data_IF_423930510728
#
_entry.id   IF_423930510728
#
_cell.length_a   1.000
_cell.length_b   1.000
_cell.length_c   1.000
_cell.angle_alpha   90.00
_cell.angle_beta   90.00
_cell.angle_gamma   90.00
#
_symmetry.space_group_name_H-M   'P 1'
#
loop_
_entity.id
_entity.type
_entity.pdbx_description
1 polymer ?
#
# COMPACT_ATOMS: atom_id res chain seq x y z
N UNK A 1 9.02 13.48 -0.35
CA UNK A 1 8.82 14.15 1.63
C UNK A 1 8.90 12.80 2.29
N UNK A 2 9.96 12.78 3.29
CA UNK A 2 10.67 12.09 4.20
C UNK A 2 9.75 11.82 5.46
N UNK A 3 8.57 11.01 5.22
CA UNK A 3 8.20 10.75 6.24
C UNK A 3 8.88 10.19 7.85
N UNK A 4 9.75 9.15 7.41
CA UNK A 4 10.22 9.00 8.65
C UNK A 4 11.80 8.58 8.44
N UNK A 5 12.38 7.74 9.23
CA UNK A 5 13.57 7.45 8.91
C UNK A 5 13.79 6.45 7.82
N UNK A 6 12.92 5.49 7.74
CA UNK A 6 13.18 4.70 6.49
C UNK A 6 12.00 4.71 5.67
N UNK A 7 11.25 5.54 5.67
CA UNK A 7 9.63 5.89 4.79
C UNK A 7 9.61 7.23 4.41
N UNK A 8 9.76 6.89 2.71
CA UNK A 8 9.38 8.55 2.08
C UNK A 8 7.87 8.25 1.51
N UNK A 9 7.53 9.39 0.77
CA UNK A 9 6.76 10.32 0.80
C UNK A 9 6.41 10.71 -0.49
N UNK A 10 5.47 10.43 -1.99
CA UNK A 10 5.76 10.91 -3.03
C UNK A 10 4.54 11.43 -3.42
N UNK A 11 3.84 12.22 -3.89
CA UNK A 11 2.62 12.10 -5.57
C UNK A 11 3.45 12.02 -6.22
N UNK A 12 2.56 11.53 -7.55
CA UNK A 12 2.89 11.33 -8.82
C UNK A 12 1.58 12.06 -9.55
N UNK A 13 1.58 12.48 -10.13
CA UNK A 13 0.37 12.81 -11.46
C UNK A 13 0.62 12.16 -12.94
N UNK A 14 0.04 11.72 -13.38
CA UNK A 14 -0.12 11.45 -14.88
C UNK A 14 -1.45 12.04 -15.65
N UNK A 15 -1.45 12.32 -16.92
CA UNK A 15 -2.30 13.17 -17.76
C UNK A 15 -2.27 11.84 -18.53
N UNK A 16 -3.74 12.12 -18.97
CA UNK A 16 -4.05 11.22 -20.07
C UNK A 16 -3.02 11.21 -21.52
N UNK A 17 -2.71 10.17 -22.40
CA UNK A 17 -1.97 10.08 -23.20
C UNK A 17 0.03 10.27 -22.53
N UNK A 18 -0.08 10.46 -21.21
CA UNK A 18 1.13 10.68 -21.19
C UNK A 18 1.60 9.63 -20.54
N UNK A 19 3.52 9.61 -20.39
CA UNK A 19 4.27 8.21 -20.49
C UNK A 19 5.42 8.30 -19.53
N UNK A 20 5.72 7.52 -18.59
CA UNK A 20 7.40 8.12 -17.65
C UNK A 20 7.71 6.99 -18.06
N UNK A 21 9.39 6.95 -18.63
CA UNK A 21 10.21 6.30 -18.78
C UNK A 21 10.21 5.62 -18.36
N UNK A 22 10.78 4.06 -18.51
CA UNK A 22 11.43 2.90 -18.19
C UNK A 22 12.05 2.90 -16.90
N UNK A 23 12.54 2.68 -15.77
CA UNK A 23 13.86 2.59 -14.98
C UNK A 23 13.85 1.76 -14.10
N UNK A 24 14.61 1.26 -13.44
CA UNK A 24 14.93 0.54 -12.07
C UNK A 24 15.31 1.25 -11.37
N UNK A 25 15.29 0.76 -9.37
CA UNK A 25 15.78 1.47 -8.90
C UNK A 25 16.54 0.33 -7.46
N UNK A 26 16.93 0.57 -6.80
CA UNK A 26 17.35 -0.51 -5.53
C UNK A 26 16.18 0.01 -4.29
N UNK A 27 15.75 1.41 -4.12
CA UNK A 27 14.54 1.50 -3.05
C UNK A 27 13.20 0.54 -3.94
N UNK A 28 12.52 -0.14 -2.10
CA UNK A 28 10.96 -0.81 -3.19
C UNK A 28 10.16 0.35 -2.41
N UNK A 29 9.33 0.68 -3.68
CA UNK A 29 8.04 0.82 -3.66
C UNK A 29 6.83 0.38 -3.95
N UNK A 30 6.02 0.94 -3.15
CA UNK A 30 4.61 0.69 -3.69
C UNK A 30 3.56 1.75 -3.86
N UNK A 31 2.13 1.78 -4.95
CA UNK A 31 1.67 2.98 -5.48
C UNK A 31 0.13 2.38 -4.97
N UNK A 32 -0.35 3.26 -4.08
CA UNK A 32 -1.72 3.45 -3.73
C UNK A 32 -2.14 4.55 -4.73
N UNK A 33 -3.44 4.25 -5.31
CA UNK A 33 -3.52 5.04 -6.37
C UNK A 33 -5.15 5.65 -5.63
N UNK A 34 -4.38 6.64 -5.56
CA UNK A 34 -5.65 8.17 -5.22
C UNK A 34 -6.59 8.16 -6.06
N UNK A 35 -6.48 8.37 -7.23
CA UNK A 35 -7.50 9.09 -7.97
C UNK A 35 -7.51 9.19 -9.07
N UNK A 36 -8.84 8.36 -10.06
CA UNK A 36 -8.71 8.50 -11.22
C UNK A 36 -8.55 6.80 -11.28
N UNK A 37 -8.92 6.73 -13.01
CA UNK A 37 -8.56 5.18 -13.68
C UNK A 37 -8.06 5.30 -15.23
N UNK A 38 -7.52 4.09 -15.53
CA UNK A 38 -7.50 4.07 -17.14
C UNK A 38 -5.38 4.52 -17.00
N UNK A 39 -4.78 4.68 -16.28
CA UNK A 39 -3.56 4.59 -16.02
C UNK A 39 -2.85 3.11 -15.36
N UNK A 40 -2.00 3.06 -15.80
CA UNK A 40 -1.29 1.48 -15.43
C UNK A 40 0.46 1.78 -15.40
N UNK A 41 1.24 0.66 -14.33
CA UNK A 41 2.42 0.58 -14.75
C UNK A 41 2.31 -0.63 -14.98
N UNK A 42 3.66 -1.02 -15.63
CA UNK A 42 4.44 -1.96 -16.15
C UNK A 42 5.54 -2.55 -15.79
N UNK A 43 5.51 -3.39 -14.57
CA UNK A 43 6.63 -3.64 -13.95
C UNK A 43 7.00 -5.49 -14.16
N UNK A 44 8.42 -5.33 -15.28
CA UNK A 44 8.96 -6.59 -15.66
C UNK A 44 8.15 -7.19 -16.65
N UNK A 45 7.65 -6.24 -17.78
CA UNK A 45 6.40 -6.59 -18.69
C UNK A 45 4.97 -7.05 -18.37
N UNK A 46 4.95 -7.20 -17.07
CA UNK A 46 3.41 -7.16 -16.49
C UNK A 46 2.84 -5.77 -16.61
N UNK A 47 1.52 -6.06 -16.80
CA UNK A 47 0.68 -4.42 -16.95
C UNK A 47 -0.29 -4.46 -15.89
N UNK A 48 -0.21 -3.83 -14.86
CA UNK A 48 -1.18 -4.16 -13.75
C UNK A 48 -1.79 -2.42 -14.09
N UNK A 49 -2.73 -2.23 -14.60
CA UNK A 49 -4.03 -1.58 -14.55
C UNK A 49 -4.10 -0.45 -12.76
N UNK A 50 -4.38 0.81 -12.72
CA UNK A 50 -4.29 1.66 -12.20
C UNK A 50 -5.85 1.67 -12.09
N UNK A 51 -6.67 1.39 -10.60
CA UNK A 51 -7.72 1.84 -10.05
C UNK A 51 -7.71 2.15 -8.89
N UNK A 52 -8.69 3.47 -8.38
CA UNK A 52 -8.28 3.79 -7.46
C UNK A 52 -8.75 2.58 -5.98
N UNK A 53 -7.87 3.31 -5.36
CA UNK A 53 -7.63 2.28 -3.84
C UNK A 53 -6.81 0.47 -4.44
N UNK A 54 -6.32 0.93 -5.12
CA UNK A 54 -5.37 -0.53 -5.87
C UNK A 54 -3.80 0.08 -5.27
N UNK A 55 -3.44 -1.03 -4.62
CA UNK A 55 -2.09 -1.00 -4.63
C UNK A 55 -1.07 -1.79 -5.40
N UNK A 56 -0.20 -1.47 -6.55
CA UNK A 56 0.75 -1.67 -7.01
C UNK A 56 1.83 -1.85 -6.12
N UNK A 57 2.73 -2.79 -6.38
CA UNK A 57 4.57 -3.25 -5.98
C UNK A 57 5.13 -2.58 -7.29
N UNK A 58 6.14 -1.88 -6.79
CA UNK A 58 7.30 -1.70 -7.79
C UNK A 58 8.81 -1.85 -7.39
N UNK A 59 8.94 -3.29 -7.23
CA UNK A 59 10.05 -3.90 -6.19
C UNK A 59 11.24 -3.56 -6.68
N UNK A 60 12.05 -3.72 -5.62
CA UNK A 60 13.72 -3.36 -5.50
C UNK A 60 14.56 -4.14 -6.95
N UNK A 61 14.83 -3.17 -8.20
CA UNK A 61 15.74 -3.59 -8.95
C UNK A 61 14.59 -4.46 -10.12
N UNK A 62 13.55 -4.28 -10.02
CA UNK A 62 12.60 -4.98 -11.53
C UNK A 62 12.42 -3.68 -12.35
N UNK A 63 12.50 -3.61 -13.39
CA UNK A 63 12.02 -2.53 -14.71
C UNK A 63 10.57 -2.12 -14.28
N UNK A 64 10.49 -1.00 -14.33
CA UNK A 64 9.16 -0.54 -14.27
C UNK A 64 9.09 1.16 -15.07
N UNK A 65 7.77 0.99 -15.59
CA UNK A 65 7.32 2.24 -16.04
C UNK A 65 6.08 2.65 -16.04
N UNK A 66 5.77 3.85 -16.55
CA UNK A 66 3.97 4.01 -16.08
C UNK A 66 3.62 4.57 -17.66
N UNK A 67 2.29 4.60 -18.02
CA UNK A 67 1.84 5.21 -18.77
C UNK A 67 -0.04 5.61 -19.08
N UNK A 68 -0.69 5.96 -19.33
CA UNK A 68 -1.92 6.26 -19.18
C UNK A 68 -2.62 6.27 -20.44
N UNK A 69 -3.86 5.35 -20.86
CA UNK A 69 -4.63 4.91 -21.64
C UNK A 69 -6.02 5.27 -21.67
N UNK A 70 -6.25 6.40 -20.44
CA UNK A 70 -7.35 6.50 -20.32
C UNK A 70 -7.83 8.11 -20.45
N UNK A 71 -8.81 8.65 -20.66
CA UNK A 71 -9.28 10.00 -20.53
C UNK A 71 -9.21 11.20 -18.85
N UNK A 72 -9.38 10.44 -17.98
CA UNK A 72 -9.18 11.78 -16.73
C UNK A 72 -7.26 11.48 -16.26
N UNK A 73 -7.14 12.19 -15.55
CA UNK A 73 -5.86 12.54 -14.75
C UNK A 73 -5.55 11.20 -13.73
N UNK A 74 -4.58 10.53 -13.32
CA UNK A 74 -4.74 9.62 -12.57
C UNK A 74 -3.45 10.31 -11.49
N UNK A 75 -3.52 10.38 -10.45
CA UNK A 75 -2.56 10.33 -9.35
C UNK A 75 -2.65 8.88 -8.27
N UNK A 76 -0.98 9.18 -7.89
CA UNK A 76 -0.77 8.00 -6.91
C UNK A 76 -0.01 8.44 -5.70
N UNK A 77 0.47 8.19 -4.53
CA UNK A 77 0.91 7.98 -3.52
C UNK A 77 1.73 6.73 -3.45
N UNK A 78 2.95 7.39 -3.79
CA UNK A 78 4.04 6.42 -3.63
C UNK A 78 5.11 6.44 -2.12
N UNK A 79 4.87 5.17 -1.28
CA UNK A 79 5.45 4.80 -0.79
C UNK A 79 6.46 4.07 -0.90
N UNK A 80 8.12 4.34 0.02
CA UNK A 80 9.27 3.82 -0.71
C UNK A 80 10.06 3.74 0.59
N UNK A 81 10.79 2.47 0.66
CA UNK A 81 11.92 2.56 1.77
C UNK A 81 13.44 3.42 0.95
N UNK A 82 13.40 4.34 0.57
CA UNK A 82 14.24 5.28 0.14
C UNK A 82 15.15 5.81 1.33
N UNK A 83 14.64 6.03 2.34
CA UNK A 83 15.62 7.15 3.19
C UNK A 83 16.54 6.43 3.61
N UNK A 84 15.99 4.94 4.05
CA UNK A 84 17.42 3.57 4.53
C UNK A 84 17.88 3.12 3.36
N UNK A 85 17.18 3.20 2.28
CA UNK A 85 18.64 2.20 1.13
C UNK A 85 19.41 3.49 0.86
N UNK A 86 18.97 4.99 0.86
CA UNK A 86 19.76 5.92 1.01
C UNK A 86 21.12 5.87 2.31
N UNK A 87 20.34 5.74 3.36
CA UNK A 87 21.86 5.85 4.69
C UNK A 87 22.45 4.67 4.51
N UNK A 88 21.83 3.47 4.06
CA UNK A 88 23.25 2.74 3.41
C UNK A 88 23.86 2.11 2.31
N UNK A 89 23.84 3.83 1.60
CA UNK A 89 24.70 4.03 0.51
C UNK A 89 24.22 3.74 -0.59
N UNK A 90 23.39 2.64 -0.37
CA UNK A 90 22.54 1.53 -1.90
C UNK A 90 22.22 2.28 -2.67
N UNK A 91 21.43 3.18 -2.57
CA UNK A 91 20.73 3.76 -3.77
C UNK A 91 21.34 3.97 -4.90
N UNK A 92 20.44 3.68 -6.18
CA UNK A 92 20.58 4.12 -7.49
C UNK A 92 19.14 4.00 -8.07
N UNK A 93 19.23 5.13 -9.26
CA UNK A 93 18.69 4.63 -10.93
C UNK A 93 18.65 4.39 -11.59
N UNK A 94 18.60 3.91 -12.42
CA UNK A 94 19.07 3.41 -14.35
C UNK A 94 17.61 3.51 -14.96
N UNK A 95 18.14 4.14 -16.03
CA UNK A 95 16.92 4.21 -17.39
C UNK A 95 17.19 3.43 -17.99
N UNK A 96 16.45 3.11 -18.48
CA UNK A 96 16.41 1.47 -19.55
C UNK A 96 14.83 2.05 -20.77
N UNK A 97 14.82 0.75 -21.40
CA UNK A 97 14.19 1.16 -22.87
C UNK A 97 12.86 0.45 -22.75
N UNK A 98 12.02 1.00 -23.04
CA UNK A 98 10.27 0.69 -23.09
C UNK A 98 10.12 -0.77 -22.97
N UNK A 99 9.38 -1.08 -22.30
CA UNK A 99 9.27 -2.49 -22.14
C UNK A 99 7.90 -3.02 -22.57
N UNK A 100 8.32 -4.25 -22.96
CA UNK A 100 7.00 -5.40 -24.15
C UNK A 100 6.52 -5.88 -22.95
N UNK A 101 5.08 -5.59 -23.40
CA UNK A 101 3.72 -6.17 -22.20
C UNK A 101 4.09 -7.51 -22.51
N UNK A 102 3.97 -8.30 -21.49
CA UNK A 102 3.61 -10.07 -21.44
C UNK A 102 2.32 -10.03 -21.41
N UNK A 103 1.25 -11.22 -21.86
CA UNK A 103 0.05 -11.35 -21.73
C UNK A 103 -0.63 -11.75 -20.87
N UNK A 104 -1.66 -11.24 -20.02
CA UNK A 104 -2.44 -11.51 -19.02
C UNK A 104 -2.48 -10.81 -17.58
N UNK A 105 -2.83 -11.15 -17.08
CA UNK A 105 -2.87 -10.67 -15.52
C UNK A 105 -2.56 -11.64 -14.23
N UNK A 106 -1.69 -11.01 -13.93
CA UNK A 106 -0.91 -12.09 -12.59
C UNK A 106 -1.70 -11.91 -11.02
N UNK A 107 -2.10 -10.88 -11.12
CA UNK A 107 -3.22 -10.45 -10.17
C UNK A 107 -4.63 -11.72 -10.17
N UNK A 108 -5.14 -12.10 -11.13
CA UNK A 108 -5.95 -12.62 -11.57
C UNK A 108 -5.79 -14.22 -10.91
N UNK A 109 -4.74 -14.68 -11.02
CA UNK A 109 -4.21 -15.87 -10.80
C UNK A 109 -4.85 -15.81 -9.01
N UNK A 110 -4.67 -15.51 -8.28
CA UNK A 110 -4.61 -14.79 -6.71
C UNK A 110 -5.99 -14.64 -6.17
N UNK A 111 -7.13 -14.16 -7.59
CA UNK A 111 -7.98 -13.31 -7.24
C UNK A 111 -9.16 -14.28 -6.20
N UNK A 112 -8.98 -15.69 -6.18
CA UNK A 112 -9.83 -16.94 -5.37
C UNK A 112 -9.20 -17.26 -3.73
N UNK A 113 -9.96 -16.48 -2.97
CA UNK A 113 -9.41 -17.03 -1.94
C UNK A 113 -9.19 -18.40 -1.57
N UNK A 114 -8.13 -18.89 -0.85
CA UNK A 114 -7.62 -20.40 -0.25
C UNK A 114 -7.70 -21.16 -2.03
N UNK A 115 -7.50 -20.70 -3.16
CA UNK A 115 -6.68 -21.57 -4.01
C UNK A 115 -5.20 -20.47 -4.22
N UNK A 116 -3.97 -21.44 -4.69
CA UNK A 116 -3.27 -21.17 -5.20
C UNK A 116 -2.80 -22.51 -6.50
N UNK A 117 -1.61 -21.54 -6.85
CA UNK A 117 -1.19 -22.00 -7.93
C UNK A 117 -0.62 -23.39 -7.50
N UNK A 118 -0.45 -25.05 -7.99
CA UNK A 118 -0.07 -26.47 -7.29
C UNK A 118 1.37 -25.86 -6.88
N UNK A 119 2.15 -25.95 -5.79
CA UNK A 119 3.33 -25.75 -5.73
C UNK A 119 4.47 -26.78 -6.29
N UNK A 120 4.24 -27.73 -7.15
CA UNK A 120 5.01 -28.87 -7.63
C UNK A 120 5.12 -28.07 -9.37
N UNK A 121 4.03 -27.99 -9.70
CA UNK A 121 3.63 -27.33 -11.11
C UNK A 121 3.86 -25.86 -11.52
N UNK A 122 3.13 -25.48 -10.52
CA UNK A 122 3.11 -23.86 -11.01
C UNK A 122 2.99 -22.40 -10.42
N UNK A 123 3.73 -23.29 -8.90
CA UNK A 123 4.49 -22.05 -8.28
C UNK A 123 5.44 -21.32 -9.09
N UNK A 124 5.24 -19.69 -8.75
CA UNK A 124 5.86 -18.89 -9.53
C UNK A 124 7.21 -18.82 -8.62
N UNK A 125 8.23 -19.24 -9.54
CA UNK A 125 10.18 -19.03 -9.10
C UNK A 125 10.08 -17.30 -8.25
N UNK A 126 9.23 -15.97 -8.44
CA UNK A 126 9.21 -15.01 -8.60
C UNK A 126 9.39 -14.63 -7.53
N UNK A 127 10.21 -13.80 -6.35
CA UNK A 127 10.17 -13.34 -5.54
C UNK A 127 8.57 -12.30 -4.94
N UNK A 128 8.42 -11.75 -5.85
CA UNK A 128 6.96 -11.14 -5.91
C UNK A 128 5.94 -12.07 -7.02
N UNK A 129 4.98 -12.83 -6.64
CA UNK A 129 4.46 -13.88 -7.43
C UNK A 129 3.02 -12.62 -8.08
N UNK A 130 2.48 -11.91 -7.18
CA UNK A 130 1.63 -10.82 -7.53
C UNK A 130 2.15 -9.75 -7.31
N UNK A 131 1.76 -8.39 -8.45
CA UNK A 131 2.46 -7.19 -8.35
C UNK A 131 0.85 -6.21 -7.64
N UNK A 132 -0.37 -6.06 -8.31
CA UNK A 132 -1.39 -5.67 -8.21
C UNK A 132 -2.10 -6.37 -6.91
N UNK A 133 -2.74 -5.24 -6.05
CA UNK A 133 -3.48 -5.60 -5.38
C UNK A 133 -4.99 -4.81 -5.55
N UNK A 134 -5.88 -5.10 -6.15
CA UNK A 134 -7.04 -4.76 -6.30
C UNK A 134 -7.90 -4.43 -4.83
N UNK A 135 -8.53 -3.05 -5.05
CA UNK A 135 -9.05 -2.60 -3.76
C UNK A 135 -9.89 -2.87 -3.76
N UNK A 136 -11.26 -3.69 -4.66
CA UNK A 136 -11.97 -4.23 -4.21
C UNK A 136 -12.55 -5.38 -3.54
N UNK A 137 -11.41 -6.28 -3.75
CA UNK A 137 -10.71 -7.47 -2.91
C UNK A 137 -10.68 -7.07 -1.43
N UNK A 138 -9.59 -6.03 -1.46
CA UNK A 138 -9.23 -5.49 0.13
C UNK A 138 -10.51 -4.70 1.08
N UNK A 139 -11.45 -4.41 0.51
CA UNK A 139 -12.52 -3.69 0.37
C UNK A 139 -13.74 -4.68 1.02
N UNK A 140 -13.83 -5.88 0.18
CA UNK A 140 -14.53 -7.02 0.14
C UNK A 140 -13.95 -7.90 1.36
N UNK A 141 -13.23 -8.17 1.98
CA UNK A 141 -12.38 -8.78 2.86
C UNK A 141 -12.70 -7.77 4.25
N UNK A 142 -12.28 -6.66 4.22
CA UNK A 142 -13.02 -5.73 5.45
C UNK A 142 -14.26 -5.73 5.77
N UNK A 143 -15.34 -5.77 5.07
CA UNK A 143 -16.84 -5.50 4.79
C UNK A 143 -17.21 -7.44 5.26
N UNK A 144 -16.75 -8.17 5.04
CA UNK A 144 -16.60 -9.43 5.16
C UNK A 144 -16.51 -9.42 6.67
N UNK A 145 -15.24 -9.75 7.21
CA UNK A 145 -14.78 -9.60 8.33
C UNK A 145 -15.26 -8.92 9.92
N UNK A 146 -15.93 -7.44 8.94
CA UNK A 146 -16.51 -6.84 10.50
C UNK A 146 -17.90 -7.29 10.42
N UNK A 147 -18.60 -7.68 9.11
CA UNK A 147 -19.90 -8.69 9.44
C UNK A 147 -19.44 -10.27 10.33
N UNK A 148 -18.79 -10.91 9.76
CA UNK A 148 -18.31 -11.76 10.90
C UNK A 148 -17.76 -11.76 12.33
N UNK A 149 -17.12 -10.64 12.55
CA UNK A 149 -16.91 -10.10 13.64
C UNK A 149 -17.44 -8.89 14.15
N UNK A 150 -18.63 -8.89 14.70
CA UNK A 150 -19.09 -7.62 14.68
C UNK A 150 -18.54 -6.82 15.90
N UNK A 151 -18.17 -7.82 17.06
CA UNK A 151 -17.65 -7.17 18.34
C UNK A 151 -16.16 -6.72 18.20
N UNK A 152 -15.29 -6.96 16.98
CA UNK A 152 -13.71 -6.46 16.53
C UNK A 152 -13.73 -5.19 16.50
N UNK A 153 -12.56 -4.83 17.52
CA UNK A 153 -12.41 -3.48 18.39
C UNK A 153 -11.73 -2.90 16.62
N UNK A 154 -10.51 -3.46 15.92
CA UNK A 154 -10.32 -3.39 15.05
C UNK A 154 -10.11 -4.25 13.56
N UNK A 155 -10.70 -3.67 12.63
CA UNK A 155 -10.80 -4.20 11.66
C UNK A 155 -10.03 -3.58 10.60
N UNK A 156 -9.23 -4.81 9.98
CA UNK A 156 -7.94 -4.65 9.71
C UNK A 156 -7.13 -6.17 8.43
N UNK A 157 -6.81 -5.96 7.77
CA UNK A 157 -6.49 -6.83 7.06
C UNK A 157 -4.77 -6.54 6.25
N UNK A 158 -4.06 -7.25 6.28
CA UNK A 158 -2.84 -7.10 5.62
C UNK A 158 -2.50 -7.55 4.30
N UNK A 159 -1.86 -6.61 3.35
CA UNK A 159 -1.40 -7.30 2.29
C UNK A 159 0.09 -8.15 1.88
N UNK A 160 -0.25 -9.10 1.69
CA UNK A 160 0.97 -10.46 2.04
C UNK A 160 1.04 -10.60 0.70
N UNK A 161 2.42 -11.72 0.53
CA UNK A 161 3.07 -12.21 -0.67
C UNK A 161 1.81 -13.55 -0.38
N UNK A 162 0.87 -13.97 -1.48
CA UNK A 162 -0.25 -15.22 -1.51
C UNK A 162 0.52 -16.33 -1.31
N UNK A 163 1.37 -16.82 -1.56
CA UNK A 163 2.31 -17.83 -1.97
C UNK A 163 3.04 -18.23 -0.66
N UNK A 164 3.37 -17.20 0.43
CA UNK A 164 3.78 -17.40 1.72
C UNK A 164 2.81 -16.88 2.98
N UNK A 165 1.96 -16.07 2.84
CA UNK A 165 1.00 -15.34 4.01
C UNK A 165 2.40 -14.53 4.58
N UNK A 166 3.65 -13.91 4.15
CA UNK A 166 4.77 -13.34 4.80
C UNK A 166 4.22 -11.65 3.86
N UNK A 167 4.82 -10.93 5.12
CA UNK A 167 4.84 -9.37 4.46
C UNK A 167 5.38 -9.47 3.04
N UNK A 168 4.74 -8.55 1.99
CA UNK A 168 4.72 -7.73 0.89
C UNK A 168 6.27 -7.61 0.61
N UNK A 169 6.94 -6.69 1.23
CA UNK A 169 8.33 -6.70 0.86
C UNK A 169 8.79 -6.37 2.60
N UNK A 170 10.42 -6.33 2.71
CA UNK A 170 10.74 -6.67 4.10
C UNK A 170 11.25 -5.24 4.83
N UNK A 171 10.77 -4.39 4.77
CA UNK A 171 11.07 -2.95 5.04
C UNK A 171 9.83 -2.56 5.62
N UNK A 172 8.95 -2.31 5.05
CA UNK A 172 7.79 -1.71 4.88
C UNK A 172 6.48 -2.54 4.90
N UNK A 173 5.42 -2.62 5.92
CA UNK A 173 4.34 -3.24 5.88
C UNK A 173 3.24 -2.65 4.99
N UNK A 174 2.17 -3.15 4.98
CA UNK A 174 0.72 -2.76 4.03
C UNK A 174 -0.30 -3.46 4.24
N UNK A 175 -1.28 -2.38 4.76
CA UNK A 175 -2.63 -2.70 5.36
C UNK A 175 -4.11 -1.92 4.80
N UNK A 176 -4.97 -2.52 5.07
CA UNK A 176 -5.95 -1.41 4.82
C UNK A 176 -7.36 -1.92 6.35
N UNK A 177 -7.75 -0.64 6.39
CA UNK A 177 -8.38 -0.89 7.55
C UNK A 177 -10.07 -0.18 7.67
N UNK A 178 -10.46 -0.32 8.18
CA UNK A 178 -12.14 -0.27 8.09
C UNK A 178 -12.51 -0.15 9.86
N UNK A 179 -13.10 1.77 9.46
CA UNK A 179 -13.80 2.08 10.66
C UNK A 179 -15.48 1.89 10.67
N UNK A 180 -15.92 1.61 11.16
CA UNK A 180 -17.99 1.26 11.15
C UNK A 180 -17.84 2.97 11.43
N UNK A 181 -19.42 2.75 11.02
CA UNK A 181 -20.21 4.08 11.36
C UNK A 181 -19.98 4.35 12.97
N UNK A 182 -19.28 5.75 13.25
CA UNK A 182 -19.32 5.86 14.64
C UNK A 182 -17.84 5.65 15.57
N UNK A 183 -17.49 4.87 15.12
CA UNK A 183 -16.50 4.39 15.16
C UNK A 183 -15.35 4.70 15.78
N UNK A 184 -14.85 4.93 17.32
CA UNK A 184 -13.10 5.14 17.66
C UNK A 184 -12.53 3.60 17.81
N UNK A 185 -11.22 4.06 17.19
CA UNK A 185 -10.39 3.43 17.26
C UNK A 185 -8.97 3.44 17.68
N UNK A 186 -8.67 3.67 19.26
CA UNK A 186 -7.31 3.38 19.34
C UNK A 186 -6.14 2.71 19.29
N UNK A 187 -4.98 2.80 18.73
CA UNK A 187 -3.88 2.44 18.26
C UNK A 187 -2.70 2.08 19.02
N UNK A 188 -2.02 0.84 20.07
CA UNK A 188 -1.25 0.88 20.76
C UNK A 188 -0.08 1.98 20.17
N UNK A 189 0.91 2.51 20.93
CA UNK A 189 1.80 3.20 21.08
C UNK A 189 2.91 1.87 20.35
N UNK A 190 3.40 2.29 19.14
CA UNK A 190 4.07 0.97 18.69
C UNK A 190 5.71 1.43 18.18
N UNK A 191 7.14 0.96 17.88
CA UNK A 191 7.65 1.45 17.73
C UNK A 191 7.69 1.95 16.26
N UNK A 192 7.50 1.49 15.28
CA UNK A 192 7.11 2.04 14.06
C UNK A 192 6.56 3.30 13.62
N UNK A 193 7.02 4.34 12.60
CA UNK A 193 6.34 5.35 12.20
C UNK A 193 5.20 4.38 11.06
N UNK A 194 4.29 5.50 11.17
CA UNK A 194 2.88 4.77 10.07
C UNK A 194 2.01 6.02 9.42
N UNK A 195 1.69 5.36 8.10
CA UNK A 195 1.25 6.56 7.54
C UNK A 195 -0.11 5.72 7.21
N UNK A 196 -1.38 6.93 7.29
CA UNK A 196 -2.72 6.35 6.85
C UNK A 196 -2.88 7.16 5.96
N UNK A 197 -3.48 6.71 4.92
CA UNK A 197 -4.18 7.45 3.87
C UNK A 197 -5.52 7.03 3.65
N UNK A 198 -6.56 8.12 3.73
CA UNK A 198 -7.94 8.14 3.29
C UNK A 198 -8.41 7.77 2.47
N UNK A 199 -9.31 6.26 2.00
CA UNK A 199 -9.54 5.74 0.14
C UNK A 199 -10.64 5.97 0.17
N UNK A 200 -11.53 6.42 1.64
CA UNK A 200 -13.10 6.33 1.16
C UNK A 200 -13.58 6.82 2.49
N UNK A 201 -14.30 7.72 2.41
CA UNK A 201 -15.42 8.51 3.75
C UNK A 201 -14.64 10.11 4.37
N UNK A 202 -15.16 9.57 5.60
CA UNK A 202 -13.93 11.02 6.62
C UNK A 202 -13.84 10.45 7.86
N UNK A 203 -12.69 11.28 8.22
CA UNK A 203 -12.27 10.53 9.99
C UNK A 203 -11.83 11.73 9.97
N UNK A 204 -11.31 11.33 11.44
CA UNK A 204 -10.38 12.35 12.09
C UNK A 204 -9.56 10.97 13.25
N UNK A 205 -7.97 11.77 12.61
CA UNK A 205 -6.94 11.33 12.89
C UNK A 205 -5.90 12.18 14.52
N UNK A 206 -6.09 11.43 15.64
CA UNK A 206 -5.17 12.27 16.70
C UNK A 206 -3.93 11.35 16.75
N UNK A 207 -2.85 12.21 16.75
CA UNK A 207 -2.05 12.19 17.13
C UNK A 207 -1.22 12.96 18.25
N UNK A 208 -1.10 12.07 19.47
CA UNK A 208 -0.93 12.95 20.90
C UNK A 208 -1.45 13.85 21.03
N UNK A 209 -0.92 14.97 20.88
CA UNK A 209 -2.24 16.39 21.42
C UNK A 209 -2.13 17.19 20.33
N UNK A 210 -2.48 16.71 19.10
CA UNK A 210 -2.80 17.23 17.78
C UNK A 210 -3.41 16.49 16.75
N UNK A 211 -4.66 17.10 16.19
CA UNK A 211 -6.14 16.11 15.91
C UNK A 211 -6.35 16.84 14.38
N UNK A 212 -6.55 15.83 13.37
CA UNK A 212 -6.93 16.45 11.97
C UNK A 212 -7.72 15.82 11.49
N UNK A 213 -8.83 16.56 10.66
CA UNK A 213 -9.35 16.13 9.76
C UNK A 213 -9.36 15.63 8.66
N UNK A 214 -9.71 14.40 8.35
CA UNK A 214 -9.06 13.55 7.23
C UNK A 214 -10.62 13.79 6.24
N UNK A 215 -10.24 14.34 4.69
CA UNK A 215 -11.35 13.56 4.01
C UNK A 215 -10.99 12.87 2.75
N UNK A 216 -11.28 12.56 1.57
CA UNK A 216 -10.72 11.18 0.47
C UNK A 216 -9.81 11.90 -0.03
N UNK A 217 -8.26 11.46 -0.15
CA UNK A 217 -7.17 11.39 -1.00
C UNK A 217 -6.17 11.88 0.38
N UNK A 218 -6.73 12.87 2.05
CA UNK A 218 -5.92 13.15 2.85
C UNK A 218 -4.59 11.86 3.11
N UNK A 219 -3.98 12.09 3.32
CA UNK A 219 -2.65 11.45 4.04
C UNK A 219 -1.98 12.37 4.99
N UNK A 220 -1.53 11.21 6.42
CA UNK A 220 -0.53 11.95 7.28
C UNK A 220 -0.07 10.65 7.84
N UNK A 221 0.58 11.48 8.74
CA UNK A 221 2.08 10.26 9.25
C UNK A 221 2.15 10.52 11.01
N UNK A 222 1.76 9.55 11.30
CA UNK A 222 2.24 9.12 13.00
C UNK A 222 3.96 8.97 13.20
N UNK A 223 4.93 9.66 14.06
CA UNK A 223 5.85 9.22 14.51
C UNK A 223 5.73 7.96 15.03
N UNK A 224 7.17 6.49 15.36
CA UNK A 224 6.76 5.96 15.98
C UNK A 224 6.69 6.50 17.72
N UNK A 225 6.30 5.08 18.01
CA UNK A 225 5.61 5.78 19.31
C UNK A 225 5.00 6.51 20.10
N UNK A 226 3.99 6.96 18.95
CA UNK A 226 2.80 8.24 19.11
C UNK A 226 1.67 7.37 19.49
N UNK A 227 0.99 8.13 20.26
CA UNK A 227 0.13 7.18 20.70
C UNK A 227 -1.23 8.00 19.31
N UNK A 228 -2.35 6.93 18.64
CA UNK A 228 -2.79 7.05 17.32
C UNK A 228 -4.18 7.09 17.73
N UNK A 229 -5.27 7.76 17.37
CA UNK A 229 -6.63 7.32 17.61
C UNK A 229 -7.15 7.80 16.07
N UNK A 230 -7.98 7.47 15.24
CA UNK A 230 -8.69 6.85 14.61
C UNK A 230 -10.34 7.14 14.58
N UNK A 231 -10.91 7.61 14.30
CA UNK A 231 -12.47 8.53 15.09
C UNK A 231 -13.03 8.62 13.16
N UNK A 232 -14.27 7.91 13.22
CA UNK A 232 -15.28 7.56 12.12
C UNK A 232 -16.44 8.87 12.51
N UNK A 233 -16.80 10.02 12.45
CA UNK A 233 -17.44 10.93 12.73
C UNK A 233 -18.86 10.64 11.95
N UNK A 234 -18.79 9.88 10.42
CA UNK A 234 -20.01 9.93 9.76
C UNK A 234 -21.08 8.75 10.88
N UNK A 235 -22.32 8.78 10.34
CA UNK A 235 -23.31 8.32 11.45
C UNK A 235 -23.94 6.77 10.64
N UNK A 236 -23.84 6.80 8.96
CA UNK A 236 -23.97 6.27 8.31
C UNK A 236 -23.11 5.00 7.05
N UNK A 237 -21.68 5.23 7.34
CA UNK A 237 -20.92 5.45 6.25
C UNK A 237 -20.07 4.51 6.59
N UNK A 238 -19.04 3.65 6.24
CA UNK A 238 -17.67 3.58 7.09
C UNK A 238 -16.52 4.22 6.48
N UNK A 239 -15.84 4.36 7.28
CA UNK A 239 -14.02 4.92 6.33
C UNK A 239 -12.97 3.95 6.55
N UNK A 240 -12.63 3.82 5.10
CA UNK A 240 -11.64 2.95 4.88
C UNK A 240 -10.35 3.58 4.68
N UNK A 241 -9.21 2.79 5.32
CA UNK A 241 -7.73 3.63 4.97
C UNK A 241 -7.13 2.81 4.61
N UNK A 242 -5.94 3.04 4.05
CA UNK A 242 -4.47 2.75 3.71
C UNK A 242 -3.87 3.12 4.80
N UNK A 243 -2.95 2.18 5.28
CA UNK A 243 -1.72 2.06 6.34
C UNK A 243 -0.59 1.47 5.90
N UNK A 244 0.82 1.94 6.03
CA UNK A 244 2.20 1.66 5.87
C UNK A 244 3.07 1.96 7.08
N UNK A 245 3.81 1.05 7.45
CA UNK A 245 4.53 1.55 8.36
C UNK A 245 5.78 0.31 8.01
N UNK A 246 6.45 0.57 9.23
CA UNK A 246 7.97 0.22 9.56
C UNK A 246 8.15 -1.29 10.39
N UNK A 247 6.87 -1.89 10.65
CA UNK A 247 7.00 -3.33 11.35
C UNK A 247 7.79 -4.51 10.94
N UNK A 248 7.95 -4.55 9.86
CA UNK A 248 9.07 -5.50 8.70
C UNK A 248 10.28 -5.70 9.30
N UNK A 249 10.57 -4.18 8.93
CA UNK A 249 11.92 -4.16 9.83
C UNK A 249 12.37 -4.05 11.09
N UNK A 250 11.48 -3.42 11.86
CA UNK A 250 11.49 -3.73 13.45
C UNK A 250 11.57 -4.50 14.05
N UNK A 251 10.74 -5.64 13.13
CA UNK A 251 10.73 -7.27 13.50
C UNK A 251 12.09 -7.96 13.04
N UNK A 252 12.53 -7.73 12.19
CA UNK A 252 14.19 -8.06 11.86
C UNK A 252 15.05 -8.18 12.40
N UNK A 253 14.90 -6.21 12.62
CA UNK A 253 15.96 -5.86 13.55
C UNK A 253 16.31 -6.57 15.12
N UNK A 254 15.26 -7.03 15.91
CA UNK A 254 14.22 -7.09 17.18
C UNK A 254 14.23 -6.24 17.77
N UNK A 255 13.67 -4.97 17.01
CA UNK A 255 13.14 -3.69 17.79
C UNK A 255 12.20 -3.35 18.14
N UNK A 256 11.09 -3.99 17.62
CA UNK A 256 9.78 -4.03 17.29
C UNK A 256 9.57 -4.16 18.75
N UNK A 257 8.76 -3.54 19.65
CA UNK A 257 8.08 -2.73 20.48
C UNK A 257 6.13 -2.08 20.77
N UNK A 258 5.83 -2.43 21.40
CA UNK A 258 4.45 -2.23 21.54
C UNK A 258 4.07 -1.77 22.57
N UNK A 259 3.93 -0.18 23.35
CA UNK A 259 3.66 0.19 24.46
C UNK A 259 2.72 -0.14 24.95
N UNK A 260 1.63 0.02 26.12
CA UNK A 260 0.64 -0.40 26.36
C UNK A 260 0.14 0.81 27.29
#
# INVERSE_FOLDING_TARGET
MKASAAMYLGMQLLLPGEWAPSHRHTPNAVRMIVEGDGAYTTVDGEKCPMSRGDLILTPTGLWHEHGHDGTQPVVWLDVLDLPLVYYLEASYVIGGSRQTVSPGRGDAVYASGGLLPSPVFQRSDRRYPMLRYPWAQARAALQSLAADRPNLDCIQVTYVNPETGADVQNILGYYALMLRPGQTLTLPAQSPACVFHLIEGAAEVSIETSSFGLVEADTCCAPGFSAVTLRNRQAHAPAFFFMADESPLHRKLGVYEVRG
#
